data_IF_320159656730
#
_entry.id   IF_320159656730
#
_cell.length_a   1.000
_cell.length_b   1.000
_cell.length_c   1.000
_cell.angle_alpha   90.00
_cell.angle_beta   90.00
_cell.angle_gamma   90.00
#
_symmetry.space_group_name_H-M   'P 1'
#
loop_
_entity.id
_entity.type
_entity.pdbx_description
1 polymer ?
#
# COMPACT_ATOMS: atom_id res chain seq x y z
N UNK A 1 -33.19 -26.21 69.81
CA UNK A 1 -31.80 -26.31 68.89
C UNK A 1 -32.48 -25.82 67.52
N UNK A 2 -32.15 -24.51 67.73
CA UNK A 2 -31.99 -24.02 66.48
C UNK A 2 -31.10 -22.47 66.83
N UNK A 3 -30.03 -22.29 66.28
CA UNK A 3 -29.14 -21.32 65.94
C UNK A 3 -27.86 -21.52 65.43
N UNK A 4 -27.75 -22.24 63.93
CA UNK A 4 -26.27 -22.12 63.22
C UNK A 4 -26.44 -21.71 61.94
N UNK A 5 -27.38 -21.18 61.26
CA UNK A 5 -27.38 -21.11 59.76
C UNK A 5 -27.47 -19.98 59.72
N UNK A 6 -26.79 -18.65 60.34
CA UNK A 6 -26.64 -17.45 59.48
C UNK A 6 -25.37 -16.67 59.42
N UNK A 7 -24.48 -17.60 59.78
CA UNK A 7 -23.07 -17.23 59.02
C UNK A 7 -22.41 -17.25 58.47
N UNK A 8 -22.95 -17.97 57.15
CA UNK A 8 -22.10 -18.20 56.00
C UNK A 8 -22.52 -17.24 55.05
N UNK A 9 -23.47 -16.90 54.86
CA UNK A 9 -24.28 -15.65 53.80
C UNK A 9 -23.34 -14.44 53.43
N UNK A 10 -23.04 -14.15 54.28
CA UNK A 10 -22.12 -12.60 54.17
C UNK A 10 -21.34 -12.77 53.72
N UNK A 11 -20.23 -13.75 54.01
CA UNK A 11 -18.62 -13.98 53.45
C UNK A 11 -18.68 -14.26 52.13
N UNK A 12 -19.55 -15.39 51.81
CA UNK A 12 -20.24 -15.72 50.18
C UNK A 12 -20.35 -14.53 48.94
N UNK A 13 -20.96 -13.51 50.01
CA UNK A 13 -21.21 -12.31 48.96
C UNK A 13 -20.12 -11.51 48.46
N UNK A 14 -19.33 -11.06 50.05
CA UNK A 14 -18.19 -10.27 49.75
C UNK A 14 -17.12 -10.63 49.35
N UNK A 15 -16.99 -12.19 48.87
CA UNK A 15 -16.23 -12.96 47.58
C UNK A 15 -16.70 -13.09 46.56
N UNK A 16 -17.78 -12.62 46.17
CA UNK A 16 -18.38 -12.94 44.91
C UNK A 16 -18.18 -11.35 44.07
N UNK A 17 -18.78 -10.23 45.13
CA UNK A 17 -18.43 -8.89 44.38
C UNK A 17 -17.00 -8.57 44.48
N UNK A 18 -16.25 -8.98 44.96
CA UNK A 18 -14.42 -8.79 45.11
C UNK A 18 -13.89 -9.27 43.81
N UNK A 19 -14.73 -10.55 42.99
CA UNK A 19 -14.53 -11.55 41.76
C UNK A 19 -14.71 -10.18 40.08
N UNK A 20 -16.02 -9.56 40.85
CA UNK A 20 -16.30 -8.60 39.67
C UNK A 20 -15.84 -7.54 38.91
N UNK A 21 -15.21 -6.96 40.53
CA UNK A 21 -13.76 -5.47 40.06
C UNK A 21 -12.81 -6.25 39.66
N UNK A 22 -12.53 -7.12 39.00
CA UNK A 22 -10.92 -7.86 38.67
C UNK A 22 -11.10 -7.80 36.97
N UNK A 23 -12.04 -7.37 36.23
CA UNK A 23 -12.67 -7.91 35.48
C UNK A 23 -12.26 -6.39 33.78
N UNK A 24 -12.28 -5.34 34.70
CA UNK A 24 -12.05 -4.13 33.92
C UNK A 24 -10.73 -4.17 33.71
N UNK A 25 -10.14 -5.03 32.98
CA UNK A 25 -8.95 -4.72 31.89
C UNK A 25 -9.48 -3.56 30.70
N UNK A 26 -9.23 -2.96 30.99
CA UNK A 26 -8.86 -2.04 29.29
C UNK A 26 -7.80 -2.49 28.63
N UNK A 27 -8.54 -2.80 27.57
CA UNK A 27 -7.84 -3.52 26.32
C UNK A 27 -6.79 -2.15 25.69
N UNK A 28 -6.16 -1.90 26.74
CA UNK A 28 -5.04 -0.74 26.27
C UNK A 28 -4.96 -1.37 24.66
N UNK A 29 -4.74 0.12 23.18
CA UNK A 29 -4.77 -0.41 22.27
C UNK A 29 -3.76 -0.35 22.31
N UNK A 30 -2.64 -1.35 22.07
CA UNK A 30 -1.49 -1.09 21.43
C UNK A 30 -1.07 0.09 20.76
N UNK A 31 -0.02 0.74 21.54
CA UNK A 31 0.65 2.79 20.65
C UNK A 31 0.86 2.00 19.44
N UNK A 32 0.61 3.20 18.91
CA UNK A 32 0.93 2.97 17.12
C UNK A 32 2.19 3.04 17.06
N UNK A 33 2.98 2.51 16.57
CA UNK A 33 4.41 2.42 16.31
C UNK A 33 5.05 3.60 15.44
N UNK A 34 5.74 4.05 16.36
CA UNK A 34 6.39 5.48 15.39
C UNK A 34 7.17 4.90 14.41
N UNK A 35 6.82 5.80 13.05
CA UNK A 35 7.68 6.04 11.72
C UNK A 35 8.90 6.69 11.81
N UNK A 36 9.82 6.31 10.94
CA UNK A 36 10.92 7.28 11.01
C UNK A 36 10.41 8.24 10.02
N UNK A 37 11.54 9.35 10.15
CA UNK A 37 11.79 10.30 9.45
C UNK A 37 11.42 10.07 7.57
N UNK A 38 9.94 11.17 7.05
CA UNK A 38 9.62 11.11 5.86
C UNK A 38 8.55 9.54 5.85
N UNK A 39 8.13 9.09 6.80
CA UNK A 39 7.46 8.05 6.81
C UNK A 39 5.69 8.51 7.95
N UNK A 40 4.57 7.46 7.43
CA UNK A 40 3.58 7.85 8.03
C UNK A 40 3.11 6.33 8.16
N UNK A 41 2.64 5.91 9.36
CA UNK A 41 1.86 4.42 9.92
C UNK A 41 0.71 4.05 9.08
N UNK A 42 0.71 3.16 8.47
CA UNK A 42 -0.76 2.95 7.56
C UNK A 42 -0.81 1.49 7.16
N UNK A 43 -1.81 1.61 6.07
CA UNK A 43 -1.93 0.00 5.09
C UNK A 43 -0.57 0.33 3.69
N UNK A 44 0.36 0.16 4.18
CA UNK A 44 1.57 -0.06 3.03
C UNK A 44 1.54 -0.89 2.20
N UNK A 45 1.63 -0.94 1.19
CA UNK A 45 1.35 -1.46 -0.39
C UNK A 45 2.22 -2.33 -0.40
N UNK A 46 1.70 -3.82 -0.89
CA UNK A 46 3.34 -4.62 -1.00
C UNK A 46 3.56 -4.39 -2.52
N UNK A 47 3.48 -3.62 -3.13
CA UNK A 47 4.14 -2.97 -4.34
C UNK A 47 4.59 -1.26 -4.01
N UNK A 48 5.37 -1.41 -2.82
CA UNK A 48 6.19 0.49 -2.48
C UNK A 48 6.72 0.34 -3.81
N UNK A 49 7.32 1.88 -4.08
CA UNK A 49 8.01 2.53 -4.75
C UNK A 49 9.27 2.84 -4.39
N UNK A 50 9.93 2.47 -4.66
CA UNK A 50 11.64 2.35 -4.87
C UNK A 50 12.38 2.71 -5.83
N UNK A 51 13.81 3.58 -5.85
CA UNK A 51 14.35 3.72 -6.57
C UNK A 51 14.14 3.13 -7.85
N UNK A 52 14.86 2.04 -7.17
CA UNK A 52 15.20 0.72 -8.32
C UNK A 52 14.00 0.15 -9.11
N UNK A 53 12.75 0.64 -8.59
CA UNK A 53 11.36 -0.39 -9.66
C UNK A 53 10.68 0.73 -10.45
N UNK A 54 11.45 1.96 -10.25
CA UNK A 54 10.40 3.37 -10.88
C UNK A 54 10.60 2.81 -12.93
N UNK A 55 11.60 2.17 -13.22
CA UNK A 55 11.54 2.08 -14.45
C UNK A 55 10.88 0.78 -14.68
N UNK A 56 9.86 0.32 -14.04
CA UNK A 56 9.40 -1.15 -14.44
C UNK A 56 7.82 -0.72 -15.33
N UNK A 57 8.14 -2.08 -15.83
CA UNK A 57 6.54 -1.56 -16.68
C UNK A 57 5.53 -2.00 -16.43
N UNK A 58 5.76 -3.75 -15.32
CA UNK A 58 4.98 -4.16 -14.92
C UNK A 58 4.05 -3.08 -13.49
N UNK A 59 2.99 -3.42 -13.53
CA UNK A 59 1.89 -2.48 -12.76
C UNK A 59 1.25 -3.70 -11.73
N UNK A 60 1.64 -5.07 -11.41
CA UNK A 60 1.23 -6.15 -11.14
C UNK A 60 1.47 -5.69 -10.14
N UNK A 61 0.59 -5.20 -8.81
CA UNK A 61 0.23 -5.30 -7.40
C UNK A 61 -0.55 -6.28 -6.84
N UNK A 62 -0.56 -6.88 -5.69
CA UNK A 62 -1.47 -7.74 -4.95
C UNK A 62 -2.56 -6.26 -4.01
N UNK A 63 -3.75 -6.81 -3.73
CA UNK A 63 -3.90 -5.24 -3.32
C UNK A 63 -4.38 -5.38 -1.50
N UNK A 64 -3.76 -6.43 -1.11
CA UNK A 64 -3.41 -6.55 0.04
C UNK A 64 -2.23 -5.38 0.63
N UNK A 65 -3.14 -5.20 1.93
CA UNK A 65 -2.82 -3.92 2.82
C UNK A 65 -2.23 -4.88 4.08
N UNK A 66 -0.46 -4.55 3.84
CA UNK A 66 -0.29 -4.77 5.39
C UNK A 66 0.05 -3.71 5.88
N UNK A 67 -0.29 -3.64 7.75
CA UNK A 67 -0.10 -2.52 8.40
C UNK A 67 1.52 -2.56 8.80
N UNK A 68 1.88 -0.84 8.34
CA UNK A 68 3.58 -0.43 8.41
C UNK A 68 3.48 0.88 8.22
N UNK A 69 5.21 0.85 8.13
CA UNK A 69 5.34 2.60 7.84
C UNK A 69 5.94 2.70 6.20
N UNK A 70 5.12 3.23 5.70
CA UNK A 70 5.46 3.96 4.23
C UNK A 70 5.45 5.17 4.00
N UNK A 71 6.53 5.32 2.98
CA UNK A 71 6.98 6.85 2.99
C UNK A 71 6.07 7.75 2.64
N UNK A 72 6.00 9.02 2.90
CA UNK A 72 4.90 10.34 3.01
C UNK A 72 5.34 10.66 1.57
N UNK A 73 3.67 11.31 0.61
CA UNK A 73 3.85 12.04 -0.43
C UNK A 73 5.47 12.67 -1.00
N UNK A 74 5.83 12.35 -2.57
CA UNK A 74 7.01 12.90 -3.02
C UNK A 74 8.22 11.96 -2.34
N UNK A 75 8.04 10.94 -1.46
CA UNK A 75 9.15 10.11 -1.10
C UNK A 75 8.89 8.81 -1.79
N UNK A 76 9.85 8.07 -1.88
CA UNK A 76 10.41 6.88 -1.53
C UNK A 76 11.25 6.12 -1.53
N UNK A 77 11.43 4.58 -0.71
CA UNK A 77 12.08 3.57 -0.52
C UNK A 77 13.46 4.01 -1.16
N UNK A 78 14.64 4.41 -0.86
CA UNK A 78 15.96 4.37 -1.69
C UNK A 78 16.42 3.36 -2.45
N UNK A 79 15.70 2.41 -1.79
CA UNK A 79 16.20 0.45 -2.20
C UNK A 79 14.75 -0.23 -2.26
N UNK A 80 15.28 -1.60 -3.00
CA UNK A 80 14.21 -2.51 -2.28
C UNK A 80 14.13 -3.08 -0.98
N UNK A 81 15.79 -3.08 -0.17
CA UNK A 81 16.19 -3.30 0.81
C UNK A 81 16.08 -2.09 1.90
N UNK A 82 16.30 -1.04 1.61
CA UNK A 82 16.32 0.04 2.37
C UNK A 82 15.03 0.77 2.96
N UNK A 83 14.99 0.74 4.39
CA UNK A 83 13.64 1.45 5.20
C UNK A 83 13.47 2.89 5.02
N UNK A 84 14.99 3.76 4.62
CA UNK A 84 14.55 5.02 4.28
C UNK A 84 13.83 5.76 3.10
N UNK A 85 13.21 6.31 3.65
CA UNK A 85 12.72 7.67 2.37
C UNK A 85 13.34 8.18 2.35
N UNK A 86 13.50 8.86 0.94
CA UNK A 86 13.91 9.40 0.17
C UNK A 86 12.99 10.46 -0.57
N UNK A 87 13.44 11.94 -1.07
CA UNK A 87 12.81 12.78 -2.32
C UNK A 87 12.92 11.66 -3.37
N UNK A 88 11.86 11.75 -4.32
CA UNK A 88 11.62 11.36 -5.56
C UNK A 88 12.94 11.54 -6.62
N UNK A 89 13.08 12.64 -6.56
CA UNK A 89 14.15 13.85 -7.29
C UNK A 89 15.59 13.24 -6.82
N UNK A 90 15.98 12.53 -5.56
CA UNK A 90 17.06 11.90 -5.55
C UNK A 90 17.41 10.38 -6.40
N UNK A 91 16.59 10.04 -6.80
CA UNK A 91 16.33 8.47 -7.51
C UNK A 91 16.86 8.98 -8.90
N UNK A 92 18.17 8.40 -9.58
CA UNK A 92 18.40 8.54 -10.75
C UNK A 92 17.37 7.15 -11.86
N UNK A 93 16.71 7.79 -12.62
CA UNK A 93 16.02 6.52 -13.51
C UNK A 93 16.20 6.62 -14.62
N UNK A 94 16.59 5.62 -15.14
CA UNK A 94 16.66 5.27 -16.47
C UNK A 94 15.78 4.63 -17.10
N UNK A 95 14.72 5.49 -18.06
CA UNK A 95 13.55 4.65 -18.66
C UNK A 95 14.05 3.76 -19.60
N UNK A 96 13.35 2.69 -20.20
CA UNK A 96 12.76 1.29 -20.83
C UNK A 96 12.92 2.70 -22.50
N UNK A 97 12.74 2.25 -23.75
CA UNK A 97 12.77 2.38 -25.02
C UNK A 97 11.64 3.05 -25.34
N UNK A 98 11.58 4.85 -26.01
CA UNK A 98 10.16 4.61 -25.50
C UNK A 98 9.62 5.64 -24.69
N UNK A 99 10.14 5.37 -23.84
CA UNK A 99 9.63 5.92 -22.20
C UNK A 99 10.42 7.49 -21.91
N UNK A 100 9.24 8.05 -21.12
CA UNK A 100 9.78 8.63 -20.27
C UNK A 100 9.68 8.87 -18.85
N UNK A 101 10.22 9.41 -18.06
CA UNK A 101 10.34 9.76 -16.64
C UNK A 101 9.32 11.08 -16.27
N UNK A 102 8.56 10.72 -15.46
CA UNK A 102 7.42 11.08 -14.97
C UNK A 102 7.13 11.17 -13.49
N UNK A 103 7.73 12.11 -12.56
CA UNK A 103 7.85 11.65 -11.11
C UNK A 103 6.30 11.66 -10.25
N UNK A 104 5.26 12.13 -10.81
CA UNK A 104 4.02 11.83 -10.30
C UNK A 104 2.98 11.78 -11.13
N UNK A 105 2.80 10.57 -11.86
CA UNK A 105 1.95 9.99 -12.66
C UNK A 105 0.54 9.53 -12.02
N UNK A 106 -0.74 10.93 -12.68
CA UNK A 106 -1.57 10.51 -11.42
C UNK A 106 -2.77 9.55 -12.14
N UNK A 107 -2.39 9.02 -12.91
CA UNK A 107 -3.37 8.14 -14.15
C UNK A 107 -2.45 6.95 -14.27
N UNK A 108 -3.72 5.61 -14.48
CA UNK A 108 -3.06 4.18 -14.45
C UNK A 108 -2.22 4.42 -15.84
N UNK A 109 -1.18 3.67 -16.49
CA UNK A 109 -0.96 3.42 -17.58
C UNK A 109 -1.55 2.95 -18.74
N UNK A 110 -1.62 3.34 -19.85
CA UNK A 110 -2.67 2.25 -21.11
C UNK A 110 -2.34 1.32 -21.42
N UNK A 111 -3.02 0.26 -21.64
CA UNK A 111 -1.97 -0.76 -22.06
C UNK A 111 -2.79 -0.80 -24.14
N UNK A 112 -2.70 -2.30 -24.89
CA UNK A 112 -3.11 -2.19 -25.89
C UNK A 112 -4.82 -2.74 -25.36
N UNK A 113 -4.89 -3.55 -24.16
CA UNK A 113 -6.27 -4.09 -23.79
C UNK A 113 -7.18 -2.98 -23.49
N UNK A 114 -6.49 -1.88 -22.88
CA UNK A 114 -7.24 -0.75 -22.08
C UNK A 114 -6.95 0.50 -23.16
N UNK A 115 -6.56 0.82 -24.17
CA UNK A 115 -6.37 2.02 -24.62
C UNK A 115 -7.91 2.70 -24.69
N UNK A 116 -9.01 1.73 -24.88
CA UNK A 116 -10.48 2.48 -24.99
C UNK A 116 -11.38 2.58 -23.65
N UNK A 117 -10.47 2.42 -22.88
CA UNK A 117 -11.33 2.47 -22.22
C UNK A 117 -10.50 3.99 -20.84
N UNK A 118 -11.42 4.47 -19.99
CA UNK A 118 -10.83 5.78 -19.61
C UNK A 118 -9.67 5.20 -18.04
N UNK A 119 -9.12 6.27 -18.06
CA UNK A 119 -7.81 5.67 -17.31
C UNK A 119 -8.69 5.86 -15.62
N UNK A 120 -7.98 5.19 -15.15
CA UNK A 120 -8.29 4.98 -13.70
C UNK A 120 -7.23 5.78 -12.51
N UNK A 121 -7.95 7.10 -12.09
CA UNK A 121 -7.35 8.02 -11.15
C UNK A 121 -5.99 7.20 -10.07
N UNK A 122 -5.00 7.86 -9.98
CA UNK A 122 -4.27 7.21 -8.98
C UNK A 122 -4.08 8.16 -8.06
N UNK A 123 -4.34 7.91 -6.61
CA UNK A 123 -4.15 8.93 -5.62
C UNK A 123 -3.24 7.86 -4.72
N UNK A 124 -1.96 8.37 -3.39
CA UNK A 124 -1.81 9.53 -4.18
C UNK A 124 -0.62 9.04 -5.72
N UNK A 125 -0.28 10.12 -6.71
CA UNK A 125 0.38 9.64 -7.63
C UNK A 125 1.34 9.36 -7.72
N UNK A 126 2.52 8.25 -8.61
CA UNK A 126 3.19 7.75 -8.90
C UNK A 126 4.34 8.16 -9.76
N UNK A 127 5.53 7.92 -8.65
CA UNK A 127 6.66 8.16 -9.79
C UNK A 127 6.83 7.16 -11.27
N UNK A 128 6.81 7.33 -12.01
CA UNK A 128 7.34 5.94 -12.93
C UNK A 128 7.78 6.60 -14.46
N UNK A 129 8.59 5.44 -15.09
CA UNK A 129 8.58 5.84 -17.17
C UNK A 129 7.07 5.80 -17.17
N UNK A 130 6.75 6.42 -18.43
CA UNK A 130 5.38 6.18 -19.45
C UNK A 130 6.07 6.59 -20.90
N UNK A 131 5.04 5.34 -21.47
CA UNK A 131 5.59 5.91 -22.69
C UNK A 131 5.00 6.67 -23.56
N UNK A 132 6.10 7.30 -24.35
CA UNK A 132 6.08 8.96 -24.95
C UNK A 132 5.16 8.90 -25.66
N UNK A 133 4.82 9.91 -26.52
CA UNK A 133 3.60 10.43 -27.26
C UNK A 133 3.65 9.52 -28.50
N UNK A 134 2.20 8.43 -28.79
CA UNK A 134 2.09 7.43 -29.90
C UNK A 134 2.63 6.23 -29.74
N UNK A 135 3.05 6.24 -28.66
CA UNK A 135 3.59 4.60 -27.63
C UNK A 135 2.38 4.34 -27.12
N UNK A 136 2.12 3.00 -26.72
CA UNK A 136 1.12 2.43 -25.50
C UNK A 136 2.12 1.34 -25.06
N UNK A 137 1.50 0.66 -23.91
CA UNK A 137 1.93 -0.71 -23.44
C UNK A 137 1.37 -1.49 -24.32
N UNK A 138 2.11 -2.68 -24.53
CA UNK A 138 1.96 -4.03 -24.81
C UNK A 138 1.45 -4.63 -24.14
N UNK A 139 0.51 -5.97 -24.29
CA UNK A 139 -0.48 -6.81 -23.37
C UNK A 139 0.83 -8.15 -23.01
N UNK A 140 2.04 -7.55 -23.36
CA UNK A 140 3.30 -8.86 -22.97
C UNK A 140 3.11 -8.83 -21.46
N UNK A 141 3.73 -10.06 -21.23
CA UNK A 141 3.95 -10.51 -19.43
C UNK A 141 4.93 -9.20 -19.41
N UNK A 142 5.66 -9.41 -19.79
CA UNK A 142 6.83 -8.14 -19.81
C UNK A 142 6.43 -6.70 -20.42
N UNK A 143 4.94 -6.16 -19.83
CA UNK A 143 4.95 -4.80 -21.13
C UNK A 143 6.08 -3.76 -21.89
N UNK A 144 6.03 -3.51 -23.20
CA UNK A 144 7.15 -2.60 -23.37
C UNK A 144 6.38 -1.83 -24.23
N UNK A 145 6.71 -0.62 -24.56
CA UNK A 145 6.23 0.70 -25.32
C UNK A 145 6.40 0.20 -27.07
N UNK A 146 4.97 0.35 -27.41
CA UNK A 146 5.09 0.09 -28.68
C UNK A 146 4.10 0.98 -29.57
N UNK A 147 4.33 0.92 -30.73
CA UNK A 147 3.19 2.12 -31.51
C UNK A 147 2.01 1.46 -31.08
N UNK A 148 0.61 2.51 -31.51
CA UNK A 148 -0.45 2.69 -31.14
C UNK A 148 -1.36 1.57 -32.20
N UNK A 149 -0.50 1.72 -33.65
CA UNK A 149 -1.07 0.65 -34.58
C UNK A 149 -0.28 -0.42 -34.40
N UNK A 150 0.61 -0.66 -33.55
CA UNK A 150 1.02 -2.32 -33.63
C UNK A 150 0.32 -2.86 -32.14
N UNK A 151 -0.75 -2.44 -31.68
CA UNK A 151 -1.69 -3.32 -31.05
C UNK A 151 -2.65 -4.52 -32.03
N UNK A 152 -2.47 -5.21 -31.03
CA UNK A 152 -3.48 -6.10 -32.31
C UNK A 152 -5.11 -5.43 -32.11
N UNK A 153 -5.45 -5.81 -33.53
CA UNK A 153 -6.56 -5.34 -34.16
C UNK A 153 -7.60 -6.36 -32.83
N UNK A 154 -8.26 -5.83 -32.66
CA UNK A 154 -9.65 -7.11 -31.50
C UNK A 154 -10.26 -7.66 -32.68
N UNK A 155 -10.82 -8.90 -32.64
CA UNK A 155 -11.31 -9.43 -33.47
C UNK A 155 -12.41 -8.76 -33.31
N UNK A 156 -13.17 -8.38 -34.66
CA UNK A 156 -14.52 -8.08 -34.79
C UNK A 156 -15.46 -9.13 -34.55
N UNK A 157 -15.93 -9.19 -33.27
CA UNK A 157 -17.34 -9.71 -33.31
C UNK A 157 -18.60 -9.87 -34.16
#
# INVERSE_FOLDING_TARGET
MMATWQKYSSLGLLAMALLFVAVDQSQAVPPKPECRVNMVYGCMRTCYSNCDNMNSTIDACTKMCLMGCDCKDGFVFKSKDSKRCVPVSECKVTCPKHMTYNPCTKETRKTCATMNKPPVPLKPCKPRCVCDKGFILSNDHVPRCIRISECPKKPAN
#
